data_IF_629710848485
#
_entry.id   IF_629710848485
#
_cell.length_a   1.000
_cell.length_b   1.000
_cell.length_c   1.000
_cell.angle_alpha   90.00
_cell.angle_beta   90.00
_cell.angle_gamma   90.00
#
_symmetry.space_group_name_H-M   'P 1'
#
loop_
_entity.id
_entity.type
_entity.pdbx_description
1 polymer ?
#
# COMPACT_ATOMS: atom_id res chain seq x y z
N UNK A 1 -12.72 -32.19 30.60
CA UNK A 1 -12.06 -30.75 30.08
C UNK A 1 -10.66 -31.15 31.40
N UNK A 2 -10.06 -31.53 30.84
CA UNK A 2 -8.45 -31.12 31.80
C UNK A 2 -7.81 -29.85 31.65
N UNK A 3 -7.02 -29.76 32.83
CA UNK A 3 -6.68 -28.60 33.10
C UNK A 3 -5.64 -27.99 31.51
N UNK A 4 -5.00 -29.56 30.73
CA UNK A 4 -4.39 -28.97 29.50
C UNK A 4 -5.02 -28.67 28.76
N UNK A 5 -6.12 -29.37 28.14
CA UNK A 5 -7.13 -28.92 27.53
C UNK A 5 -7.31 -27.38 27.34
N UNK A 6 -7.74 -27.01 28.57
CA UNK A 6 -8.37 -25.01 28.83
C UNK A 6 -6.73 -24.57 28.39
N UNK A 7 -5.79 -24.99 28.99
CA UNK A 7 -4.43 -24.19 28.17
C UNK A 7 -4.14 -23.95 27.03
N UNK A 8 -4.41 -25.36 26.35
CA UNK A 8 -4.48 -25.31 24.61
C UNK A 8 -5.92 -24.45 24.00
N UNK A 9 -6.61 -24.50 25.00
CA UNK A 9 -7.84 -23.54 23.87
C UNK A 9 -7.52 -22.18 24.25
N UNK A 10 -7.12 -21.93 25.48
CA UNK A 10 -6.48 -20.34 25.91
C UNK A 10 -5.97 -19.56 24.75
N UNK A 11 -4.21 -20.60 24.59
CA UNK A 11 -3.26 -20.48 23.41
C UNK A 11 -3.88 -20.06 22.08
N UNK A 12 -4.72 -21.22 21.45
CA UNK A 12 -5.19 -20.96 20.67
C UNK A 12 -6.13 -19.94 20.12
N UNK A 13 -7.14 -19.52 21.41
CA UNK A 13 -7.67 -18.24 21.51
C UNK A 13 -6.91 -16.92 21.39
N UNK A 14 -6.31 -17.23 21.95
CA UNK A 14 -4.85 -15.96 21.99
C UNK A 14 -4.45 -15.78 20.76
N UNK A 15 -4.11 -16.74 20.04
CA UNK A 15 -3.14 -16.96 18.49
C UNK A 15 -4.52 -16.58 17.60
N UNK A 16 -5.58 -16.86 17.61
CA UNK A 16 -6.76 -16.25 16.73
C UNK A 16 -6.66 -14.69 17.16
N UNK A 17 -7.05 -14.59 18.16
CA UNK A 17 -7.41 -12.69 18.40
C UNK A 17 -5.87 -11.93 17.88
N UNK A 18 -4.88 -12.44 17.89
CA UNK A 18 -3.34 -11.97 17.46
C UNK A 18 -3.60 -11.49 16.08
N UNK A 19 -4.10 -13.01 15.15
CA UNK A 19 -4.12 -13.08 13.76
C UNK A 19 -5.25 -12.02 13.18
N UNK A 20 -6.50 -12.33 13.91
CA UNK A 20 -7.39 -11.49 13.78
C UNK A 20 -7.14 -9.58 13.82
N UNK A 21 -6.70 -9.61 14.87
CA UNK A 21 -6.00 -8.28 15.18
C UNK A 21 -5.13 -7.59 13.86
N UNK A 22 -4.01 -8.48 13.96
CA UNK A 22 -3.25 -7.97 12.61
C UNK A 22 -3.82 -8.03 10.70
N UNK A 23 -5.11 -9.03 10.59
CA UNK A 23 -5.89 -9.25 9.59
C UNK A 23 -6.51 -7.65 9.19
N UNK A 24 -7.07 -7.08 10.55
CA UNK A 24 -7.43 -5.49 10.30
C UNK A 24 -6.60 -4.61 10.16
N UNK A 25 -5.89 -4.66 9.73
CA UNK A 25 -4.80 -3.47 9.10
C UNK A 25 -5.70 -2.38 8.56
N UNK A 26 -5.11 -1.41 9.19
CA UNK A 26 -5.80 0.26 8.79
C UNK A 26 -4.84 0.47 8.48
N UNK A 27 -5.58 2.05 7.05
CA UNK A 27 -4.97 2.85 6.47
C UNK A 27 -4.77 3.66 6.90
N UNK A 28 -3.75 4.46 6.94
CA UNK A 28 -3.62 5.87 7.19
C UNK A 28 -3.54 6.52 5.79
N UNK A 29 -4.19 7.69 5.61
CA UNK A 29 -4.36 8.67 4.57
C UNK A 29 -3.14 9.56 4.68
N UNK A 30 -2.22 9.70 3.87
CA UNK A 30 -1.12 11.14 4.53
C UNK A 30 -1.38 12.29 3.40
N UNK A 31 -0.97 13.76 3.95
CA UNK A 31 -0.81 14.65 3.40
C UNK A 31 0.37 15.41 3.69
N UNK A 32 0.99 16.31 3.64
CA UNK A 32 1.78 17.30 3.60
C UNK A 32 1.87 18.34 4.50
N UNK A 33 2.55 18.31 5.49
CA UNK A 33 2.59 19.55 6.71
C UNK A 33 2.91 20.85 5.66
N UNK A 34 2.37 22.23 5.70
CA UNK A 34 3.07 23.22 5.41
C UNK A 34 4.26 23.17 5.63
N UNK A 35 5.39 23.85 4.75
CA UNK A 35 6.37 24.34 4.56
C UNK A 35 7.63 23.02 4.93
N UNK A 36 7.27 21.74 4.86
CA UNK A 36 8.04 20.72 4.92
C UNK A 36 8.07 19.64 4.06
N UNK A 37 8.85 18.82 4.30
CA UNK A 37 8.68 17.89 3.03
C UNK A 37 8.44 16.48 4.32
N UNK A 38 7.47 16.80 5.37
CA UNK A 38 6.37 15.59 6.35
C UNK A 38 5.35 15.26 6.02
N UNK A 39 5.40 13.66 5.61
CA UNK A 39 3.77 13.31 5.41
C UNK A 39 3.34 13.03 6.47
N UNK A 40 2.16 13.44 7.26
CA UNK A 40 1.28 12.66 8.27
C UNK A 40 0.23 12.10 8.02
N UNK A 41 -0.86 11.80 9.21
CA UNK A 41 -1.81 10.90 8.68
C UNK A 41 -3.04 12.08 8.84
N UNK A 42 -3.90 12.63 7.51
CA UNK A 42 -4.82 13.71 8.24
C UNK A 42 -5.88 13.20 8.57
N UNK A 43 -6.38 12.28 9.46
CA UNK A 43 -7.13 11.88 10.26
C UNK A 43 -6.84 12.84 11.61
N UNK A 44 -5.33 12.96 12.05
CA UNK A 44 -4.44 13.36 12.86
C UNK A 44 -3.87 15.01 12.73
N UNK A 45 -3.88 15.30 11.88
CA UNK A 45 -3.71 16.83 11.25
C UNK A 45 -4.49 17.31 10.30
N UNK A 46 -5.61 17.83 10.35
CA UNK A 46 -6.39 18.03 9.14
C UNK A 46 -5.71 19.20 8.84
N UNK A 47 -4.53 20.24 9.03
CA UNK A 47 -4.66 20.93 8.36
C UNK A 47 -3.25 20.60 7.09
N UNK A 48 -3.00 19.03 6.99
CA UNK A 48 -2.03 18.36 6.40
C UNK A 48 -2.62 18.92 4.39
N UNK A 49 -2.56 19.33 3.84
CA UNK A 49 -1.90 19.36 2.24
C UNK A 49 -2.37 17.92 1.38
N UNK A 50 -2.93 17.37 0.82
CA UNK A 50 -2.94 16.10 0.00
C UNK A 50 -2.86 17.07 -1.14
N UNK A 51 -2.06 16.98 -2.63
CA UNK A 51 -2.68 17.38 -3.63
C UNK A 51 -3.99 17.04 -4.42
N UNK A 52 -4.47 17.76 -5.28
CA UNK A 52 -5.34 17.17 -6.09
C UNK A 52 -4.78 15.86 -7.26
N UNK A 53 -6.08 15.34 -7.44
CA UNK A 53 -5.77 13.45 -8.28
C UNK A 53 -4.26 12.84 -7.48
N UNK A 54 -4.29 13.31 -6.19
CA UNK A 54 -3.13 12.29 -5.34
C UNK A 54 -4.16 11.57 -4.24
N UNK A 55 -3.72 10.37 -4.02
CA UNK A 55 -3.67 9.48 -2.86
C UNK A 55 -2.33 9.04 -2.44
N UNK A 56 -2.50 9.60 -0.86
CA UNK A 56 -1.07 8.85 -0.33
C UNK A 56 -1.55 7.93 0.62
N UNK A 57 -0.78 7.04 0.90
CA UNK A 57 -1.59 5.70 1.79
C UNK A 57 -0.56 4.94 2.40
N UNK A 58 -0.55 4.71 3.71
CA UNK A 58 0.42 4.14 4.18
C UNK A 58 -0.38 2.88 5.46
N UNK A 59 -0.40 1.81 4.72
CA UNK A 59 -0.70 0.28 5.86
C UNK A 59 -0.05 0.74 7.14
N UNK A 60 -1.07 0.28 7.78
CA UNK A 60 -0.42 0.97 9.48
C UNK A 60 0.35 -0.46 10.35
N UNK A 61 0.10 -1.63 9.61
CA UNK A 61 0.92 -2.59 10.02
C UNK A 61 1.53 -3.76 8.70
N UNK A 62 2.59 -4.24 8.43
CA UNK A 62 3.63 -5.22 7.52
C UNK A 62 2.04 -5.45 6.68
N UNK A 63 2.30 -5.76 5.41
CA UNK A 63 1.48 -6.87 4.36
C UNK A 63 1.90 -8.29 4.62
N UNK A 64 0.80 -8.77 4.80
CA UNK A 64 1.42 -10.32 4.44
C UNK A 64 -0.25 -10.84 4.17
N UNK A 65 -0.22 -12.46 3.87
CA UNK A 65 -1.17 -12.57 3.02
C UNK A 65 -2.16 -12.71 4.03
N UNK A 66 -2.71 -12.58 4.94
CA UNK A 66 -3.80 -12.50 5.80
C UNK A 66 -4.30 -11.03 6.27
N UNK A 67 -3.69 -9.99 5.41
CA UNK A 67 -4.60 -8.64 5.56
C UNK A 67 -4.32 -8.13 3.72
N UNK A 68 -3.33 -8.35 3.19
CA UNK A 68 -2.68 -7.83 1.73
C UNK A 68 -4.30 -7.21 1.33
N UNK A 69 -5.41 -8.28 1.10
CA UNK A 69 -6.53 -7.97 0.00
C UNK A 69 -7.83 -7.30 1.01
N UNK A 70 -7.50 -6.87 1.79
CA UNK A 70 -8.26 -6.15 2.87
C UNK A 70 -7.72 -4.88 2.62
N UNK A 71 -6.39 -4.59 2.63
CA UNK A 71 -5.62 -3.33 2.49
C UNK A 71 -5.87 -3.15 0.76
N UNK A 72 -5.49 -3.80 0.29
CA UNK A 72 -6.07 -3.19 -1.27
C UNK A 72 -7.47 -2.73 -1.85
N UNK A 73 -8.49 -3.41 -1.04
CA UNK A 73 -9.81 -3.38 -1.22
C UNK A 73 -10.02 -1.87 -0.78
N UNK A 74 -9.56 -1.36 0.69
CA UNK A 74 -9.78 -0.06 1.31
C UNK A 74 -8.76 0.81 0.00
N UNK A 75 -7.61 0.20 -0.47
CA UNK A 75 -7.32 1.64 -1.65
C UNK A 75 -7.93 1.57 -2.43
N UNK A 76 -8.91 0.56 -2.92
CA UNK A 76 -9.93 0.61 -4.59
C UNK A 76 -10.76 1.59 -4.05
N UNK A 77 -11.32 1.40 -3.20
CA UNK A 77 -12.39 2.16 -2.58
C UNK A 77 -12.49 3.26 -2.76
N UNK A 78 -11.01 3.91 -1.82
CA UNK A 78 -10.84 5.55 -1.71
C UNK A 78 -10.26 5.89 -3.07
N UNK A 79 -9.66 4.89 -3.83
CA UNK A 79 -9.27 5.33 -5.21
C UNK A 79 -10.63 6.15 -6.45
N UNK A 80 -11.71 5.26 -6.07
CA UNK A 80 -13.37 4.76 -6.86
C UNK A 80 -13.62 6.50 -6.21
N UNK A 81 -13.46 6.53 -4.93
CA UNK A 81 -14.05 8.13 -4.51
C UNK A 81 -13.49 9.04 -4.73
N UNK A 82 -12.00 8.98 -5.23
CA UNK A 82 -11.66 10.40 -5.55
C UNK A 82 -11.41 10.53 -6.94
N UNK A 83 -12.06 11.53 -7.66
CA UNK A 83 -12.05 11.72 -8.93
C UNK A 83 -11.05 12.21 -9.45
N UNK A 84 -10.59 12.24 -10.39
CA UNK A 84 -9.26 12.69 -11.35
C UNK A 84 -8.14 11.99 -10.57
N UNK A 85 -8.39 10.74 -10.07
CA UNK A 85 -7.22 10.34 -9.50
C UNK A 85 -6.10 9.89 -10.69
N UNK A 86 -4.68 10.90 -10.37
CA UNK A 86 -3.68 10.63 -11.47
C UNK A 86 -2.30 9.94 -10.34
N UNK A 87 -2.13 10.00 -9.49
CA UNK A 87 -1.29 8.92 -8.75
C UNK A 87 -1.97 8.74 -7.47
N UNK A 88 -1.63 7.30 -7.32
CA UNK A 88 -1.63 6.49 -5.84
C UNK A 88 0.17 6.02 -5.26
N UNK A 89 0.54 7.10 -4.30
CA UNK A 89 1.29 6.83 -3.58
C UNK A 89 1.31 5.76 -2.59
N UNK A 90 1.77 4.55 -2.57
CA UNK A 90 1.63 3.40 -0.94
C UNK A 90 3.09 3.54 -0.12
N UNK A 91 2.92 3.89 0.49
CA UNK A 91 4.20 4.00 1.48
C UNK A 91 4.33 2.59 2.32
N UNK A 92 5.50 1.38 1.93
CA UNK A 92 5.85 0.25 2.70
C UNK A 92 6.67 0.60 3.81
N UNK A 93 6.62 1.63 4.24
CA UNK A 93 7.73 1.31 5.49
C UNK A 93 6.98 0.43 6.69
N UNK A 94 6.19 0.07 6.44
CA UNK A 94 6.00 -0.58 7.94
C UNK A 94 6.25 -2.50 7.25
N UNK A 95 6.37 -2.21 6.22
CA UNK A 95 6.54 -3.74 5.33
C UNK A 95 7.94 -3.55 4.85
N UNK A 96 8.72 -4.44 5.93
CA UNK A 96 10.12 -5.06 5.47
C UNK A 96 9.93 -5.61 5.05
N UNK A 97 9.30 -6.56 4.03
CA UNK A 97 9.62 -7.73 3.99
C UNK A 97 7.66 -8.19 3.08
N UNK A 98 7.89 -9.01 2.21
CA UNK A 98 6.52 -9.04 1.46
C UNK A 98 6.22 -10.83 1.30
N UNK A 99 5.30 -11.47 1.34
CA UNK A 99 5.41 -12.98 0.93
C UNK A 99 4.84 -12.65 -0.57
N UNK A 100 4.60 -14.06 -1.15
CA UNK A 100 4.40 -14.21 -2.43
C UNK A 100 3.10 -13.61 -2.99
N UNK A 101 1.86 -13.73 -1.75
CA UNK A 101 0.67 -13.26 -2.14
C UNK A 101 0.48 -12.17 -1.82
N UNK A 102 1.51 -11.33 -1.06
CA UNK A 102 1.11 -9.59 -0.93
C UNK A 102 1.96 -9.30 -2.33
N UNK A 103 2.67 -9.62 -2.75
CA UNK A 103 3.25 -9.16 -4.25
C UNK A 103 2.32 -9.62 -5.37
N UNK A 104 1.70 -10.82 -5.24
CA UNK A 104 1.02 -10.96 -6.04
C UNK A 104 -0.27 -9.90 -6.30
N UNK A 105 -0.87 -9.90 -5.14
CA UNK A 105 -2.12 -8.59 -4.67
C UNK A 105 -1.51 -7.51 -5.11
N UNK A 106 -0.22 -6.93 -4.56
CA UNK A 106 0.19 -5.84 -4.92
C UNK A 106 -0.02 -5.04 -6.73
N UNK A 107 1.13 -6.40 -7.38
CA UNK A 107 0.87 -6.56 -9.06
C UNK A 107 -0.61 -6.26 -9.52
N UNK A 108 -1.60 -7.12 -9.30
CA UNK A 108 -2.62 -6.90 -8.91
C UNK A 108 -3.41 -5.64 -9.08
N UNK A 109 -3.15 -5.02 -8.26
CA UNK A 109 -3.67 -3.19 -7.83
C UNK A 109 -2.52 -2.81 -9.13
N UNK A 110 -1.35 -2.53 -9.14
CA UNK A 110 -0.93 -1.77 -10.19
C UNK A 110 -1.13 -1.75 -11.16
N UNK A 111 -1.62 -3.15 -11.84
CA UNK A 111 -2.57 -3.31 -12.97
C UNK A 111 -4.01 -2.62 -12.51
N UNK A 112 -4.65 -2.81 -11.83
CA UNK A 112 -6.08 -2.24 -11.62
C UNK A 112 -5.92 -0.49 -11.81
N UNK A 113 -5.01 0.07 -11.02
CA UNK A 113 -4.90 1.08 -11.05
C UNK A 113 -4.15 1.93 -12.39
N UNK A 114 -3.40 1.31 -13.02
CA UNK A 114 -3.31 1.43 -14.36
C UNK A 114 -4.14 1.56 -15.97
N UNK A 115 -5.04 0.52 -15.41
CA UNK A 115 -6.46 0.75 -16.11
C UNK A 115 -7.39 1.41 -16.25
N UNK A 116 -7.03 2.29 -14.60
CA UNK A 116 -8.00 3.50 -14.82
C UNK A 116 -7.38 4.57 -15.03
N UNK A 117 -6.24 4.47 -15.78
CA UNK A 117 -5.60 6.01 -16.02
C UNK A 117 -4.66 6.38 -15.24
N UNK A 118 -4.28 5.55 -13.50
CA UNK A 118 -3.43 6.75 -12.55
C UNK A 118 -2.48 5.35 -12.55
N UNK A 119 -1.43 6.11 -11.89
CA UNK A 119 -0.01 5.31 -11.53
C UNK A 119 -0.07 5.39 -9.96
N UNK A 120 0.24 4.34 -9.82
CA UNK A 120 0.73 3.35 -8.56
C UNK A 120 2.30 3.62 -8.18
N UNK A 121 2.95 4.08 -7.17
CA UNK A 121 4.00 4.54 -6.89
C UNK A 121 4.22 4.07 -5.71
N UNK A 122 5.50 3.29 -5.41
CA UNK A 122 5.81 2.94 -3.72
C UNK A 122 6.96 3.83 -3.40
N UNK A 123 6.35 4.04 -2.41
CA UNK A 123 7.89 5.06 -1.44
C UNK A 123 8.05 3.99 -0.48
N UNK A 124 9.49 4.58 0.48
CA UNK A 124 9.95 3.59 1.51
C UNK A 124 10.01 2.23 1.29
N UNK A 125 10.58 2.31 0.57
CA UNK A 125 10.28 0.03 -0.43
C UNK A 125 11.97 -0.82 0.25
N UNK A 126 11.59 -1.52 1.07
CA UNK A 126 13.31 -1.87 1.67
C UNK A 126 13.51 -2.39 0.84
N UNK A 127 14.93 -2.88 0.64
CA UNK A 127 15.95 -3.16 0.15
C UNK A 127 15.49 -4.83 -0.58
N UNK A 128 15.01 -5.68 0.23
CA UNK A 128 14.33 -6.73 -0.10
C UNK A 128 13.52 -6.68 -0.72
N UNK A 129 12.34 -6.08 -0.35
CA UNK A 129 11.08 -6.10 -1.01
C UNK A 129 11.81 -5.46 -2.60
N UNK A 130 12.18 -4.52 -2.93
CA UNK A 130 12.92 -3.97 -4.25
C UNK A 130 13.71 -5.29 -5.05
N UNK A 131 14.31 -5.87 -4.55
CA UNK A 131 14.88 -6.96 -5.05
C UNK A 131 13.72 -8.38 -5.54
N UNK A 132 13.27 -8.36 -4.73
CA UNK A 132 11.71 -9.51 -4.84
C UNK A 132 10.80 -8.63 -6.15
N UNK A 133 10.75 -7.49 -6.20
CA UNK A 133 9.94 -6.76 -7.13
C UNK A 133 10.47 -7.28 -8.53
N UNK A 134 11.88 -6.66 -8.27
CA UNK A 134 12.99 -6.65 -9.44
C UNK A 134 12.53 -8.16 -10.43
N UNK A 135 12.60 -8.99 -9.67
CA UNK A 135 12.68 -10.38 -10.15
C UNK A 135 11.39 -10.83 -10.20
N UNK A 136 10.54 -10.45 -10.16
CA UNK A 136 8.16 -10.56 -10.60
C UNK A 136 8.72 -9.68 -12.08
N UNK A 137 9.03 -8.53 -11.75
CA UNK A 137 9.08 -7.53 -13.40
C UNK A 137 7.96 -7.48 -13.84
N UNK A 138 6.72 -7.17 -13.11
CA UNK A 138 5.74 -6.30 -13.52
C UNK A 138 5.46 -5.29 -14.26
N UNK A 139 5.25 -5.44 -15.88
CA UNK A 139 5.14 -4.28 -16.65
C UNK A 139 4.11 -3.18 -16.11
N UNK A 140 3.06 -2.97 -15.21
CA UNK A 140 2.36 -2.55 -14.55
C UNK A 140 3.22 -1.66 -13.45
N UNK A 141 4.08 -2.02 -12.74
CA UNK A 141 4.54 -1.76 -11.73
C UNK A 141 6.19 -1.87 -12.02
N UNK A 142 6.59 -0.90 -12.82
CA UNK A 142 8.66 -0.67 -13.62
C UNK A 142 8.79 -0.15 -12.03
N UNK A 143 10.40 -0.48 -12.41
CA UNK A 143 11.53 -0.21 -11.39
C UNK A 143 11.32 1.37 -10.72
N UNK A 144 11.23 1.91 -11.68
CA UNK A 144 11.04 3.76 -11.65
C UNK A 144 10.03 3.69 -10.10
N UNK A 145 8.90 3.18 -10.51
CA UNK A 145 7.53 2.89 -9.53
C UNK A 145 8.11 2.73 -8.10
N UNK A 146 9.08 2.41 -7.72
CA UNK A 146 9.55 1.99 -6.80
C UNK A 146 11.04 1.82 -6.10
N UNK A 147 11.68 3.29 -7.15
CA UNK A 147 13.10 3.77 -7.07
C UNK A 147 12.66 4.91 -5.55
N UNK A 148 11.64 5.59 -5.50
CA UNK A 148 11.48 6.60 -4.47
C UNK A 148 12.11 5.89 -2.88
N UNK A 149 13.28 6.60 -2.40
CA UNK A 149 13.60 6.37 -0.73
C UNK A 149 12.32 7.05 -0.14
N UNK A 150 11.55 8.37 -0.24
CA UNK A 150 10.86 8.78 0.18
C UNK A 150 9.84 9.17 -0.20
N UNK A 151 8.31 9.47 0.44
CA UNK A 151 7.45 10.13 -0.30
C UNK A 151 7.24 10.83 -0.71
N UNK A 152 8.14 12.18 -0.04
CA UNK A 152 8.38 13.41 -1.43
C UNK A 152 8.93 12.66 -2.49
N UNK A 153 10.01 12.29 -2.71
CA UNK A 153 10.36 11.53 -4.13
C UNK A 153 9.57 11.35 -5.13
N UNK A 154 8.60 10.36 -4.39
CA UNK A 154 7.54 9.85 -5.05
C UNK A 154 6.41 10.42 -5.62
N UNK A 155 6.21 11.60 -4.83
CA UNK A 155 5.11 12.74 -5.56
C UNK A 155 5.92 14.07 -7.02
N UNK A 156 7.46 13.09 -6.25
CA UNK A 156 8.23 14.09 -8.14
C UNK A 156 8.47 13.48 -9.36
N UNK A 157 8.32 12.04 -8.99
CA UNK A 157 7.88 11.45 -10.26
C UNK A 157 7.50 11.79 -11.45
N UNK A 158 7.79 11.83 -12.58
CA UNK A 158 7.26 12.02 -13.74
C UNK A 158 5.51 11.14 -14.11
N UNK A 159 4.60 11.40 -14.32
CA UNK A 159 3.36 10.35 -14.62
C UNK A 159 3.85 9.74 -15.73
N UNK A 160 3.31 8.25 -15.60
CA UNK A 160 3.84 7.39 -16.87
C UNK A 160 3.11 7.86 -17.85
N UNK A 161 3.14 8.09 -19.22
CA UNK A 161 1.96 8.11 -20.52
C UNK A 161 0.61 6.87 -20.24
N UNK A 162 -0.22 6.97 -20.52
CA UNK A 162 -1.37 6.47 -20.47
C UNK A 162 -1.37 5.39 -21.56
N UNK A 163 -1.11 3.80 -20.89
CA UNK A 163 -0.96 2.78 -21.66
C UNK A 163 -2.18 3.31 -22.76
N UNK A 164 -1.54 3.31 -24.24
CA UNK A 164 -2.50 3.04 -25.45
C UNK A 164 -2.92 1.94 -25.47
N UNK A 165 -4.42 2.10 -25.24
CA UNK A 165 -5.39 1.19 -25.76
C UNK A 165 -5.00 0.74 -27.00
N UNK A 166 -4.75 -0.39 -26.99
CA UNK A 166 -5.19 -1.78 -28.68
C UNK A 166 -6.14 -2.07 -28.64
N UNK A 167 -7.14 -0.56 -29.20
CA UNK A 167 -7.92 -0.84 -30.42
C UNK A 167 -7.02 -1.67 -31.92
N UNK A 168 -7.44 -2.57 -31.58
CA UNK A 168 -8.09 -3.68 -32.91
C UNK A 168 -9.39 -4.23 -32.96
#
# INVERSE_FOLDING_TARGET
>A
LGVLDGLLAAIGLSLLMLLRGMSRAGVSWLGRLDGGHDYVDTARHPEAVVPPGVLIARPEVPLFFGNADGVFATLRTRAEATPMLQRMVLSLEESPDLDATSIEALCDFAQWTRQRGSQLVLARVKDTVRDLLGQVRSADLPAAAYAPWSVDDAMQLPLLPPKKSDRS
#
